data_IF_773930768393
#
_entry.id   IF_773930768393
#
_cell.length_a   1.000
_cell.length_b   1.000
_cell.length_c   1.000
_cell.angle_alpha   90.00
_cell.angle_beta   90.00
_cell.angle_gamma   90.00
#
_symmetry.space_group_name_H-M   'P 1'
#
loop_
_entity.id
_entity.type
_entity.pdbx_description
1 polymer ?
#
# COMPACT_ATOMS: atom_id res chain seq x y z
N UNK A 1 -6.22 25.84 23.46
CA UNK A 1 -6.51 24.47 23.22
C UNK A 1 -5.42 23.66 23.58
N UNK A 2 -5.19 22.73 24.90
CA UNK A 2 -4.33 21.92 24.97
C UNK A 2 -3.48 21.13 24.00
N UNK A 3 -2.44 20.75 23.62
CA UNK A 3 -2.23 19.66 22.76
C UNK A 3 -2.64 18.31 22.93
N UNK A 4 -2.64 17.99 24.27
CA UNK A 4 -3.63 17.03 24.95
C UNK A 4 -5.05 16.66 24.49
N UNK A 5 -5.43 17.56 24.46
CA UNK A 5 -7.19 17.34 23.43
C UNK A 5 -6.77 17.36 22.09
N UNK A 6 -5.47 17.66 21.24
CA UNK A 6 -5.91 17.49 19.70
C UNK A 6 -5.26 16.09 19.38
N UNK A 7 -4.28 15.78 20.58
CA UNK A 7 -3.87 14.19 20.15
C UNK A 7 -5.09 13.21 20.60
N UNK A 8 -5.76 13.19 21.92
CA UNK A 8 -7.21 12.80 22.04
C UNK A 8 -8.44 12.49 20.70
N UNK A 9 -8.22 13.57 20.17
CA UNK A 9 -9.44 13.81 19.34
C UNK A 9 -8.86 13.37 17.55
N UNK A 10 -7.58 12.97 17.29
CA UNK A 10 -6.73 12.88 16.36
C UNK A 10 -6.75 10.66 16.53
N UNK A 11 -7.03 10.26 17.73
CA UNK A 11 -7.10 8.87 17.52
C UNK A 11 -8.97 7.87 17.33
N UNK A 12 -9.39 9.13 17.86
CA UNK A 12 -10.95 8.60 17.72
C UNK A 12 -11.59 8.68 16.52
N UNK A 13 -10.54 9.91 15.19
CA UNK A 13 -11.04 9.75 14.12
C UNK A 13 -11.06 8.55 13.36
N UNK A 14 -9.65 7.92 13.74
CA UNK A 14 -9.38 6.73 12.63
C UNK A 14 -9.28 5.54 14.06
N UNK A 15 -10.34 4.94 12.79
CA UNK A 15 -11.20 3.60 13.18
C UNK A 15 -9.89 2.32 13.51
N UNK A 16 -10.26 1.00 13.39
CA UNK A 16 -9.66 -0.28 13.85
C UNK A 16 -8.99 -0.37 12.63
N UNK A 17 -7.88 -0.63 12.76
CA UNK A 17 -6.78 -1.07 11.63
C UNK A 17 -7.47 -2.21 11.06
N UNK A 18 -7.32 -2.70 9.80
CA UNK A 18 -7.95 -3.91 8.79
C UNK A 18 -6.82 -3.75 8.00
N UNK A 19 -6.84 -5.19 7.41
CA UNK A 19 -5.98 -5.65 6.08
C UNK A 19 -6.47 -5.85 4.59
N UNK A 20 -6.06 -4.53 4.15
CA UNK A 20 -7.12 -4.67 2.65
C UNK A 20 -6.51 -5.58 1.48
N UNK A 21 -6.95 -5.96 0.92
CA UNK A 21 -6.05 -6.66 -0.20
C UNK A 21 -5.96 -5.93 -1.61
N UNK A 22 -5.19 -5.66 -2.11
CA UNK A 22 -4.56 -4.54 -2.83
C UNK A 22 -4.62 -5.43 -4.67
N UNK A 23 -3.66 -6.53 -4.53
CA UNK A 23 -3.46 -7.34 -5.36
C UNK A 23 -3.60 -9.03 -5.04
N UNK A 24 -4.26 -10.02 -6.17
CA UNK A 24 -4.52 -11.23 -5.86
C UNK A 24 -3.56 -11.98 -7.26
N UNK A 25 -2.94 -12.17 -7.35
CA UNK A 25 -2.80 -13.44 -8.95
C UNK A 25 -2.05 -14.14 -8.64
N UNK A 26 -2.03 -15.57 -9.02
CA UNK A 26 -0.90 -16.51 -9.09
C UNK A 26 -0.21 -17.02 -7.97
N UNK A 27 -0.89 -17.13 -6.78
CA UNK A 27 -0.33 -17.24 -5.42
C UNK A 27 0.78 -15.92 -4.98
N UNK A 28 0.59 -15.05 -5.11
CA UNK A 28 1.35 -13.69 -5.02
C UNK A 28 0.06 -12.57 -4.33
N UNK A 29 -0.12 -12.22 -3.21
CA UNK A 29 -1.11 -11.40 -2.96
C UNK A 29 -0.49 -10.04 -1.93
N UNK A 30 -0.70 -8.97 -2.49
CA UNK A 30 -0.50 -7.65 -2.07
C UNK A 30 -1.86 -7.06 -0.50
N UNK A 31 -0.95 -6.98 0.28
CA UNK A 31 -2.28 -6.43 1.47
C UNK A 31 -1.64 -4.99 1.86
N UNK A 32 -2.50 -4.09 2.21
CA UNK A 32 -1.65 -2.74 3.08
C UNK A 32 -2.87 -2.48 4.58
N UNK A 33 -2.24 -2.37 5.21
CA UNK A 33 -2.85 -2.31 6.69
C UNK A 33 -3.56 -0.62 7.10
N UNK A 34 -4.40 -0.38 6.91
CA UNK A 34 -5.16 0.84 7.16
C UNK A 34 -6.29 0.81 8.44
N UNK A 35 -6.70 1.77 8.77
CA UNK A 35 -7.44 2.03 9.64
C UNK A 35 -8.87 2.40 8.99
N UNK A 36 -10.13 1.81 9.62
CA UNK A 36 -11.33 1.69 8.76
C UNK A 36 -12.64 1.74 10.32
N UNK A 37 -13.56 2.73 10.17
CA UNK A 37 -13.68 3.82 9.38
C UNK A 37 -12.78 4.40 9.78
N UNK A 38 -12.45 5.87 8.47
CA UNK A 38 -11.82 7.67 8.90
C UNK A 38 -12.81 8.16 8.80
N UNK A 39 -13.27 8.94 10.12
CA UNK A 39 -14.11 10.09 10.12
C UNK A 39 -13.31 11.80 10.28
N UNK A 40 -13.55 11.96 9.32
CA UNK A 40 -12.52 13.31 8.78
C UNK A 40 -13.48 14.35 9.36
N UNK A 41 -12.57 15.87 10.20
CA UNK A 41 -12.98 16.94 10.67
C UNK A 41 -12.86 17.64 9.29
N UNK A 42 -14.05 18.75 9.14
CA UNK A 42 -13.07 19.90 7.66
C UNK A 42 -12.33 20.70 7.95
N UNK A 43 -11.39 20.63 7.28
CA UNK A 43 -9.88 21.51 7.28
C UNK A 43 -9.45 20.80 7.97
N UNK A 44 -9.57 19.79 8.95
CA UNK A 44 -8.35 18.88 9.53
C UNK A 44 -8.10 17.97 8.74
N UNK A 45 -7.22 17.81 8.63
CA UNK A 45 -5.99 16.50 7.65
C UNK A 45 -6.00 15.20 8.96
N UNK A 46 -6.50 14.34 8.21
CA UNK A 46 -6.08 13.03 8.97
C UNK A 46 -4.85 11.99 8.29
N UNK A 47 -3.88 11.43 9.74
CA UNK A 47 -2.64 11.30 9.07
C UNK A 47 -3.04 9.35 9.80
N UNK A 48 -1.84 8.60 8.84
CA UNK A 48 -1.95 7.00 9.76
C UNK A 48 -0.76 7.05 9.13
N UNK A 49 0.58 5.89 10.02
CA UNK A 49 0.20 6.14 11.49
C UNK A 49 0.34 7.79 11.48
N UNK A 50 -0.14 8.26 12.70
CA UNK A 50 -0.57 9.72 13.62
C UNK A 50 0.88 10.78 13.31
N UNK A 51 1.46 9.49 14.12
CA UNK A 51 3.00 10.43 14.04
C UNK A 51 3.99 9.58 13.12
N UNK A 52 5.08 10.34 12.51
CA UNK A 52 5.96 10.05 11.39
C UNK A 52 7.03 9.89 11.85
N UNK A 53 7.07 9.13 13.07
CA UNK A 53 8.20 8.52 13.75
C UNK A 53 7.96 7.99 15.14
N UNK A 54 7.81 7.21 15.54
CA UNK A 54 7.98 5.53 14.97
C UNK A 54 6.79 4.47 15.15
N UNK A 55 6.60 3.43 14.15
CA UNK A 55 6.08 2.12 14.58
C UNK A 55 4.41 2.79 14.81
N UNK A 56 3.62 2.07 13.99
CA UNK A 56 3.77 1.21 12.90
C UNK A 56 4.25 2.03 11.07
N UNK A 57 4.35 1.81 10.14
CA UNK A 57 4.87 2.36 9.71
C UNK A 57 3.67 1.76 8.17
N UNK A 58 2.70 2.63 6.91
CA UNK A 58 2.14 2.09 6.16
C UNK A 58 3.24 1.78 5.01
N UNK A 59 3.28 0.39 5.07
CA UNK A 59 4.06 -0.48 3.79
C UNK A 59 3.55 -1.32 3.69
N UNK A 60 3.04 -1.96 2.34
CA UNK A 60 2.46 -2.66 1.67
C UNK A 60 3.02 -4.31 2.30
N UNK A 61 2.82 -5.42 2.03
CA UNK A 61 3.11 -7.15 2.35
C UNK A 61 2.63 -7.74 1.71
N UNK A 62 4.06 -8.34 0.65
CA UNK A 62 3.94 -8.68 -0.34
C UNK A 62 3.68 -10.82 0.64
N UNK A 63 2.78 -11.17 0.11
CA UNK A 63 2.76 -12.87 0.37
C UNK A 63 3.33 -13.60 -0.99
N UNK A 64 4.12 -14.51 -0.69
CA UNK A 64 4.22 -15.33 -1.67
C UNK A 64 3.80 -16.93 -1.21
N UNK A 65 3.15 -16.97 -2.21
CA UNK A 65 2.47 -18.80 -2.47
C UNK A 65 2.70 -19.08 -3.46
N UNK A 66 3.33 -18.34 -4.60
CA UNK A 66 3.29 -19.33 -5.77
C UNK A 66 4.30 -20.80 -6.34
N UNK A 67 4.84 -21.16 -5.18
CA UNK A 67 5.98 -22.51 -5.09
C UNK A 67 7.11 -22.03 -5.82
N UNK A 68 7.33 -20.39 -5.79
CA UNK A 68 8.60 -20.61 -6.27
C UNK A 68 9.15 -19.14 -5.22
N UNK A 69 10.61 -19.12 -5.36
CA UNK A 69 11.26 -18.33 -4.14
C UNK A 69 11.00 -16.43 -5.07
N UNK A 70 10.85 -15.61 -4.51
CA UNK A 70 11.08 -14.52 -5.35
C UNK A 70 12.84 -13.81 -4.70
N UNK A 71 13.24 -13.45 -5.61
CA UNK A 71 14.23 -12.55 -5.30
C UNK A 71 14.09 -11.33 -5.07
N UNK A 72 13.00 -10.57 -6.06
CA UNK A 72 12.34 -9.11 -5.56
C UNK A 72 11.49 -9.24 -6.03
N UNK A 73 10.13 -7.87 -5.86
CA UNK A 73 9.19 -7.33 -6.76
C UNK A 73 9.26 -5.86 -6.52
N UNK A 74 8.69 -5.50 -7.68
CA UNK A 74 8.18 -4.09 -7.55
C UNK A 74 7.17 -3.99 -7.96
N UNK A 75 6.21 -2.96 -7.33
CA UNK A 75 4.96 -2.48 -7.93
C UNK A 75 4.58 -1.30 -7.60
N UNK A 76 3.43 -0.04 -8.33
CA UNK A 76 3.13 0.86 -7.87
C UNK A 76 1.61 0.90 -7.22
N UNK A 77 1.72 1.67 -5.73
CA UNK A 77 0.66 1.52 -4.97
C UNK A 77 -0.17 3.09 -5.52
N UNK A 78 -1.21 3.26 -6.29
CA UNK A 78 -1.81 4.52 -6.30
C UNK A 78 -3.10 4.16 -4.94
N UNK A 79 -3.18 5.16 -3.98
CA UNK A 79 -4.07 5.94 -3.32
C UNK A 79 -5.39 6.86 -4.16
N UNK A 80 -6.49 6.45 -4.26
CA UNK A 80 -7.17 7.01 -5.07
C UNK A 80 -8.10 8.08 -4.24
N UNK A 81 -8.45 9.26 -4.60
CA UNK A 81 -9.18 9.74 -4.16
C UNK A 81 -10.72 9.48 -3.54
N UNK A 82 -11.41 10.08 -2.69
CA UNK A 82 -12.76 9.52 -2.56
C UNK A 82 -13.45 10.35 -3.03
N UNK A 83 -14.59 9.56 -3.68
CA UNK A 83 -15.30 10.45 -4.67
C UNK A 83 -16.83 9.77 -4.27
N UNK A 84 -17.65 11.30 -4.00
CA UNK A 84 -18.98 10.93 -4.26
C UNK A 84 -19.53 11.78 -5.33
N UNK A 85 -19.99 10.53 -6.46
CA UNK A 85 -20.12 10.30 -7.68
C UNK A 85 -19.19 11.02 -8.66
N UNK A 86 -18.80 12.34 -9.20
CA UNK A 86 -17.99 12.49 -9.85
C UNK A 86 -16.82 13.56 -8.62
N UNK A 87 -17.75 14.31 -7.73
CA UNK A 87 -17.30 14.81 -7.07
C UNK A 87 -15.85 14.21 -6.14
N UNK A 88 -14.67 14.80 -5.90
CA UNK A 88 -13.91 14.55 -4.90
C UNK A 88 -14.22 14.98 -3.78
N UNK A 89 -14.87 14.29 -2.41
CA UNK A 89 -14.94 14.42 -1.25
C UNK A 89 -13.77 14.22 -0.39
N UNK A 90 -12.91 13.33 -0.57
CA UNK A 90 -11.86 13.75 0.26
C UNK A 90 -10.68 13.38 -0.96
N UNK A 91 -9.27 14.60 -0.21
CA UNK A 91 -8.39 14.03 -0.90
C UNK A 91 -6.95 12.98 0.06
N UNK A 92 -6.96 11.99 -0.79
CA UNK A 92 -5.95 11.16 -0.28
C UNK A 92 -4.30 10.84 -1.04
N UNK A 93 -2.97 10.94 0.30
CA UNK A 93 -2.20 10.93 -0.64
C UNK A 93 -0.96 10.14 0.42
N UNK A 94 -0.02 9.59 -0.18
CA UNK A 94 1.10 8.80 0.27
C UNK A 94 1.89 10.42 0.92
N UNK A 95 2.45 10.55 1.98
CA UNK A 95 2.52 12.10 2.42
C UNK A 95 3.78 11.76 3.04
N UNK A 96 4.75 12.49 2.93
CA UNK A 96 6.03 12.60 3.47
C UNK A 96 6.06 13.48 4.34
N UNK A 97 5.99 13.80 6.03
CA UNK A 97 5.90 14.82 7.08
C UNK A 97 6.85 15.75 7.11
N UNK A 98 8.26 15.14 6.74
CA UNK A 98 9.43 16.10 6.88
C UNK A 98 9.75 17.03 5.58
N UNK A 99 8.98 16.62 4.52
CA UNK A 99 8.95 17.68 3.22
C UNK A 99 7.63 18.53 3.15
N UNK A 100 6.77 17.73 3.90
CA UNK A 100 5.45 18.24 3.61
C UNK A 100 4.53 18.06 2.68
N UNK A 101 5.17 17.22 1.61
CA UNK A 101 4.55 16.88 0.55
C UNK A 101 4.07 15.74 0.55
N UNK A 102 2.58 15.10 -0.91
CA UNK A 102 2.26 14.02 -1.10
C UNK A 102 2.09 14.16 -2.17
N UNK A 103 1.83 12.36 -2.51
CA UNK A 103 1.96 11.77 -3.63
C UNK A 103 0.87 10.65 -3.86
N UNK A 104 -0.21 10.86 -5.20
CA UNK A 104 -0.93 10.15 -5.74
C UNK A 104 -0.62 8.27 -5.25
N UNK A 105 0.31 8.62 -6.32
CA UNK A 105 1.60 7.15 -6.27
C UNK A 105 2.38 6.39 -5.47
N UNK A 106 2.87 5.41 -5.22
CA UNK A 106 4.47 5.13 -4.69
C UNK A 106 4.61 3.74 -5.20
N UNK A 107 5.91 3.82 -5.19
CA UNK A 107 6.55 2.42 -5.78
C UNK A 107 6.94 1.57 -4.46
N UNK A 108 6.58 0.78 -4.40
CA UNK A 108 7.20 -0.08 -3.81
C UNK A 108 8.29 -1.23 -3.93
N UNK A 109 9.10 -1.65 -3.19
CA UNK A 109 10.28 -2.65 -3.55
C UNK A 109 10.22 -3.93 -2.41
N UNK A 110 9.95 -4.99 -2.54
CA UNK A 110 9.93 -6.01 -1.84
C UNK A 110 11.74 -6.93 -2.37
N UNK A 111 12.20 -6.77 -1.26
CA UNK A 111 13.57 -7.68 -1.50
C UNK A 111 13.35 -9.31 -1.85
N UNK A 112 13.93 -10.33 -1.57
CA UNK A 112 13.85 -12.07 -1.36
C UNK A 112 12.82 -11.85 -0.64
N UNK A 113 11.93 -12.92 -0.95
CA UNK A 113 10.98 -13.78 -0.46
C UNK A 113 10.45 -15.36 -0.65
N UNK A 114 10.93 -15.89 0.22
CA UNK A 114 10.97 -17.32 0.32
C UNK A 114 9.61 -17.80 -0.22
N UNK A 115 9.23 -18.70 -1.08
CA UNK A 115 7.96 -19.29 -0.95
C UNK A 115 7.48 -19.86 0.60
N UNK A 116 5.84 -19.70 0.37
CA UNK A 116 5.58 -19.29 1.68
C UNK A 116 5.34 -18.79 2.63
N UNK A 117 6.23 -17.41 2.44
CA UNK A 117 6.75 -16.36 3.28
C UNK A 117 6.23 -15.21 2.69
N UNK A 118 6.49 -14.02 3.37
CA UNK A 118 5.62 -12.74 3.87
C UNK A 118 6.90 -11.70 3.44
N UNK A 119 7.08 -10.73 2.17
CA UNK A 119 7.95 -9.61 2.82
C UNK A 119 7.04 -8.45 3.10
N UNK A 120 8.06 -7.18 3.84
CA UNK A 120 7.27 -5.86 3.41
C UNK A 120 7.95 -5.02 2.38
N UNK A 121 7.45 -4.58 1.67
CA UNK A 121 7.84 -3.39 0.74
C UNK A 121 8.57 -1.96 1.46
N UNK A 122 9.24 -1.86 0.78
CA UNK A 122 10.01 -0.66 1.12
C UNK A 122 9.69 0.89 0.32
N UNK A 123 9.01 1.69 0.32
CA UNK A 123 8.48 2.72 -0.66
C UNK A 123 9.95 3.29 -1.31
N UNK A 124 10.36 3.51 -2.51
CA UNK A 124 11.20 3.83 -3.25
C UNK A 124 11.65 5.43 -3.01
N UNK A 125 11.10 5.92 -2.40
CA UNK A 125 11.03 7.29 -1.84
C UNK A 125 10.80 7.21 -0.22
N UNK A 126 11.96 7.85 0.20
CA UNK A 126 12.20 7.78 1.92
C UNK A 126 10.99 8.68 2.38
N UNK A 127 10.32 8.50 3.44
CA UNK A 127 9.34 9.15 3.54
C UNK A 127 8.13 9.10 3.67
N UNK A 128 7.88 8.59 2.53
CA UNK A 128 6.58 8.16 2.33
C UNK A 128 5.45 6.80 2.42
N UNK A 129 5.55 6.87 3.84
CA UNK A 129 5.83 5.92 4.90
C UNK A 129 3.88 5.66 5.68
N UNK A 130 3.19 7.13 5.24
CA UNK A 130 1.90 7.72 6.11
C UNK A 130 1.16 7.87 4.82
N UNK A 131 0.15 7.67 5.51
CA UNK A 131 -1.27 8.35 4.09
C UNK A 131 -1.97 8.78 5.04
N UNK A 132 -2.10 10.06 4.10
CA UNK A 132 -3.28 11.68 4.92
C UNK A 132 -4.50 11.49 3.94
N UNK A 133 -5.60 11.75 4.57
CA UNK A 133 -6.59 12.09 4.16
C UNK A 133 -7.50 13.29 4.19
N UNK A 134 -7.45 14.13 3.86
CA UNK A 134 -7.68 15.66 3.70
C UNK A 134 -9.53 15.77 3.05
N UNK A 135 -10.37 16.64 3.39
CA UNK A 135 -11.65 16.88 3.25
C UNK A 135 -11.82 18.18 2.22
N UNK A 136 -12.44 17.73 0.75
CA UNK A 136 -12.82 18.97 0.10
C UNK A 136 -14.14 19.53 0.48
N UNK A 137 -14.91 18.93 1.24
CA UNK A 137 -16.33 19.02 1.07
C UNK A 137 -17.04 18.78 2.92
N UNK A 138 -17.88 19.72 3.06
CA UNK A 138 -18.25 19.63 4.38
C UNK A 138 -19.25 18.11 5.12
N UNK A 139 -19.71 17.43 3.69
CA UNK A 139 -20.43 16.07 4.22
C UNK A 139 -20.18 15.43 3.16
N UNK A 140 -19.91 14.45 3.21
CA UNK A 140 -19.68 12.72 2.10
C UNK A 140 -19.31 11.13 2.28
N UNK A 141 -20.15 10.61 1.75
CA UNK A 141 -19.85 9.48 2.61
C UNK A 141 -19.33 8.89 1.11
N UNK A 142 -18.39 7.72 1.15
CA UNK A 142 -17.86 7.15 0.32
C UNK A 142 -16.18 6.15 0.22
N UNK A 143 -16.16 5.46 -0.19
CA UNK A 143 -14.77 4.25 -0.33
C UNK A 143 -13.93 4.78 -1.07
N UNK A 144 -12.63 4.67 -0.44
CA UNK A 144 -11.43 4.49 -0.67
C UNK A 144 -11.06 3.61 -1.51
N UNK A 145 -10.59 3.66 -2.55
CA UNK A 145 -10.52 2.59 -3.75
C UNK A 145 -8.21 2.66 -4.24
N UNK A 146 -7.69 1.75 -4.44
CA UNK A 146 -6.52 1.63 -4.57
C UNK A 146 -6.69 1.20 -5.93
N UNK A 147 -5.23 1.37 -6.92
CA UNK A 147 -4.85 0.87 -8.18
C UNK A 147 -3.30 0.33 -7.79
N UNK A 148 -3.85 -0.98 -8.05
CA UNK A 148 -1.93 -1.83 -8.46
C UNK A 148 -1.78 -1.51 -9.54
N UNK A 149 -0.34 -0.91 -9.75
CA UNK A 149 0.14 -1.22 -11.39
C UNK A 149 1.66 -1.86 -11.29
N UNK A 150 1.88 -2.02 -12.25
CA UNK A 150 3.85 -2.37 -12.85
C UNK A 150 4.22 -3.73 -11.84
N UNK A 151 3.31 -4.26 -11.73
CA UNK A 151 3.96 -5.57 -10.81
C UNK A 151 4.60 -6.29 -11.72
N UNK A 152 6.01 -6.27 -11.45
CA UNK A 152 7.18 -7.13 -11.74
C UNK A 152 8.03 -7.55 -10.45
N UNK A 153 7.76 -9.19 -10.99
CA UNK A 153 8.42 -10.29 -10.28
C UNK A 153 9.50 -11.05 -10.60
N UNK A 154 10.65 -11.08 -9.72
CA UNK A 154 11.32 -11.86 -10.18
C UNK A 154 11.76 -12.99 -9.47
N UNK A 155 12.19 -14.06 -9.90
CA UNK A 155 12.07 -15.23 -9.21
C UNK A 155 13.41 -15.49 -9.61
N UNK A 156 14.09 -16.16 -8.28
CA UNK A 156 15.07 -17.00 -8.16
C UNK A 156 15.15 -18.17 -9.32
N UNK A 157 16.35 -18.00 -10.09
CA UNK A 157 16.11 -18.93 -10.72
C UNK A 157 16.79 -20.20 -10.45
N UNK A 158 16.23 -21.24 -10.06
CA UNK A 158 16.44 -22.39 -9.61
C UNK A 158 18.43 -22.65 -10.31
N UNK A 159 19.18 -22.70 -10.20
CA UNK A 159 20.76 -22.97 -10.19
C UNK A 159 20.52 -24.04 -11.49
N UNK A 160 20.74 -23.54 -12.89
CA UNK A 160 20.82 -24.83 -13.91
C UNK A 160 20.53 -26.33 -13.81
N UNK A 161 19.50 -26.38 -13.81
CA UNK A 161 19.07 -28.39 -14.74
C UNK A 161 19.67 -28.25 -15.77
N UNK A 162 21.07 -28.52 -16.05
CA UNK A 162 21.27 -28.83 -17.42
C UNK A 162 21.06 -30.10 -16.89
N UNK A 163 20.10 -30.68 -18.04
CA UNK A 163 19.57 -32.20 -18.35
C UNK A 163 19.29 -31.80 -19.32
N UNK A 164 19.54 -32.71 -20.25
CA UNK A 164 19.63 -31.97 -21.77
C UNK A 164 18.43 -32.22 -22.60
N UNK A 165 18.57 -31.21 -23.49
CA UNK A 165 17.51 -31.07 -24.64
C UNK A 165 15.73 -31.11 -23.99
N UNK A 166 15.30 -30.74 -23.30
CA UNK A 166 13.59 -30.52 -23.11
C UNK A 166 13.62 -29.33 -21.76
N UNK A 167 13.69 -27.66 -22.25
CA UNK A 167 13.68 -26.77 -21.47
C UNK A 167 12.43 -25.77 -22.09
N UNK A 168 11.37 -26.15 -21.28
CA UNK A 168 9.63 -25.23 -21.02
C UNK A 168 8.79 -26.18 -21.94
N UNK A 169 7.57 -25.70 -21.38
CA UNK A 169 6.03 -25.84 -21.86
C UNK A 169 6.12 -25.78 -23.27
N UNK A 170 5.43 -26.20 -24.10
CA UNK A 170 5.49 -25.81 -25.43
C UNK A 170 4.04 -24.39 -25.17
N UNK A 171 4.11 -23.46 -24.84
CA UNK A 171 3.23 -22.14 -25.30
C UNK A 171 2.70 -22.25 -26.69
N UNK A 172 1.12 -22.64 -26.40
CA UNK A 172 0.49 -22.74 -27.71
C UNK A 172 -0.33 -21.10 -27.91
N UNK A 173 -0.09 -20.01 -28.43
CA UNK A 173 -1.29 -19.48 -28.64
C UNK A 173 -2.16 -19.43 -29.56
N UNK A 174 -3.12 -19.44 -29.96
CA UNK A 174 -4.46 -19.45 -30.74
C UNK A 174 -5.37 -18.46 -30.59
#
# INVERSE_FOLDING_TARGET
>A
MSEALKEKISNDSLGKVQTYTLFSQNGILITLDLPSPVALILNNPEYYPPEANPTPKVVPVLTNQSGLDLQSATFTIQVNDVKEDTNTIVNTRWWNDSQGIGQQSMVFTCGQIANKSAGKGVAATSGYEQVRWATMTNNGYGHQTFTVSDVSLTFKSTSSVTTGATDGPIVRIG
#
